data_IF_468193819316
#
_entry.id   IF_468193819316
#
_cell.length_a   1.000
_cell.length_b   1.000
_cell.length_c   1.000
_cell.angle_alpha   90.00
_cell.angle_beta   90.00
_cell.angle_gamma   90.00
#
_symmetry.space_group_name_H-M   'P 1'
#
loop_
_entity.id
_entity.type
_entity.pdbx_description
1 polymer ?
#
# COMPACT_ATOMS: atom_id res chain seq x y z
N UNK A 1 -7.62 -55.10 68.02
CA UNK A 1 -6.40 -54.42 67.75
C UNK A 1 -6.96 -53.07 67.52
N UNK A 2 -6.47 -52.09 68.16
CA UNK A 2 -6.93 -50.54 68.14
C UNK A 2 -6.36 -49.47 67.34
N UNK A 3 -6.38 -48.47 66.67
CA UNK A 3 -6.27 -47.71 66.22
C UNK A 3 -7.03 -46.35 66.67
N UNK A 4 -5.92 -45.81 67.08
CA UNK A 4 -6.58 -44.26 68.35
C UNK A 4 -7.14 -43.41 67.37
N UNK A 5 -7.98 -42.61 67.35
CA UNK A 5 -8.37 -40.77 66.66
C UNK A 5 -8.28 -40.36 67.68
N UNK A 6 -7.13 -38.96 67.76
CA UNK A 6 -6.97 -38.06 68.07
C UNK A 6 -8.01 -36.90 67.77
N UNK A 7 -8.63 -36.48 68.88
CA UNK A 7 -9.71 -35.10 68.47
C UNK A 7 -8.84 -33.83 69.13
N UNK A 8 -8.96 -33.15 68.17
CA UNK A 8 -8.59 -31.75 67.91
C UNK A 8 -7.44 -31.19 67.13
N UNK A 9 -7.35 -31.62 65.53
CA UNK A 9 -6.68 -30.66 64.84
C UNK A 9 -7.86 -30.43 63.57
N UNK A 10 -8.04 -28.71 63.63
CA UNK A 10 -9.23 -27.94 62.89
C UNK A 10 -8.20 -28.31 61.27
N UNK A 11 -8.71 -28.72 60.46
CA UNK A 11 -8.64 -28.89 58.77
C UNK A 11 -8.88 -27.83 58.43
N UNK A 12 -8.19 -26.60 58.24
CA UNK A 12 -8.40 -25.42 57.54
C UNK A 12 -8.64 -25.66 56.80
N UNK A 13 -9.52 -25.26 55.84
CA UNK A 13 -9.88 -25.51 54.54
C UNK A 13 -9.76 -24.46 54.05
N UNK A 14 -8.42 -24.12 53.96
CA UNK A 14 -7.72 -22.65 53.22
C UNK A 14 -7.11 -23.28 51.50
N UNK A 15 -8.80 -23.17 50.75
CA UNK A 15 -8.80 -23.37 49.38
C UNK A 15 -7.27 -21.97 49.08
N UNK A 16 -6.36 -22.44 48.75
CA UNK A 16 -5.25 -21.71 48.47
C UNK A 16 -5.72 -21.55 46.77
N UNK A 17 -6.25 -20.84 46.32
CA UNK A 17 -6.63 -20.41 45.10
C UNK A 17 -5.69 -19.58 44.95
N UNK A 18 -4.65 -19.71 44.55
CA UNK A 18 -3.82 -18.75 44.02
C UNK A 18 -3.80 -18.03 42.47
N UNK A 19 -3.70 -16.58 42.43
CA UNK A 19 -4.76 -15.94 41.77
C UNK A 19 -3.88 -16.39 40.61
N UNK A 20 -4.49 -17.02 39.53
CA UNK A 20 -3.80 -16.53 38.05
C UNK A 20 -3.10 -15.55 38.01
N UNK A 21 -2.15 -15.21 37.81
CA UNK A 21 -1.01 -13.65 37.42
C UNK A 21 -1.38 -13.77 35.93
N UNK A 22 -2.49 -13.06 35.51
CA UNK A 22 -2.76 -13.08 34.05
C UNK A 22 -1.08 -11.92 34.12
N UNK A 23 -0.69 -12.93 33.42
CA UNK A 23 1.08 -11.94 32.88
C UNK A 23 0.54 -11.20 31.50
N UNK A 24 0.25 -10.09 32.14
CA UNK A 24 -0.41 -9.18 30.87
C UNK A 24 0.81 -8.87 29.95
N UNK A 25 0.84 -9.11 28.94
CA UNK A 25 1.77 -8.93 27.50
C UNK A 25 2.55 -8.05 27.75
N UNK A 26 4.00 -7.30 28.10
CA UNK A 26 4.02 -6.30 28.02
C UNK A 26 3.88 -5.37 26.81
N UNK A 27 3.57 -4.10 26.85
CA UNK A 27 2.89 -3.15 25.97
C UNK A 27 3.92 -3.20 24.93
N UNK A 28 3.65 -3.48 23.30
CA UNK A 28 3.92 -2.99 22.33
C UNK A 28 4.23 -2.14 21.79
N UNK A 29 5.49 -1.51 21.16
CA UNK A 29 5.52 -0.48 20.32
C UNK A 29 5.69 -1.30 18.55
N UNK A 30 4.36 -0.64 17.66
CA UNK A 30 4.58 -0.90 16.25
C UNK A 30 4.86 -0.06 15.51
N UNK A 31 5.92 -0.26 14.28
CA UNK A 31 6.43 0.60 13.47
C UNK A 31 6.20 -0.35 11.92
N UNK A 32 5.36 0.61 11.47
CA UNK A 32 6.15 0.54 9.69
C UNK A 32 7.05 0.71 9.41
N UNK A 33 7.64 -0.22 9.05
CA UNK A 33 9.44 -0.04 9.03
C UNK A 33 9.47 -0.38 6.78
N UNK A 34 10.91 -0.24 6.22
CA UNK A 34 11.59 -0.61 5.85
C UNK A 34 12.49 -1.49 5.91
N UNK A 35 12.84 -2.64 5.37
CA UNK A 35 13.86 -3.73 5.44
C UNK A 35 14.83 -3.60 5.22
N UNK A 36 15.71 -2.91 5.22
CA UNK A 36 16.86 -2.82 4.46
C UNK A 36 17.32 -3.89 3.64
N UNK A 37 17.45 -5.18 3.92
CA UNK A 37 18.14 -6.15 3.45
C UNK A 37 17.06 -6.58 2.45
N UNK A 38 15.72 -6.80 2.52
CA UNK A 38 14.58 -7.12 1.31
C UNK A 38 14.64 -6.09 0.79
N UNK A 39 14.78 -5.31 1.08
CA UNK A 39 14.38 -3.57 0.13
C UNK A 39 12.20 -3.56 0.27
N UNK A 40 11.71 -4.37 1.68
CA UNK A 40 10.83 -4.38 1.81
C UNK A 40 9.85 -3.37 2.85
N UNK A 41 8.90 -2.99 2.44
CA UNK A 41 7.63 -2.63 3.90
C UNK A 41 7.51 -4.08 5.09
N UNK A 42 7.87 -3.69 5.97
CA UNK A 42 7.40 -4.81 7.19
C UNK A 42 6.54 -4.25 8.15
N UNK A 43 6.01 -4.81 9.12
CA UNK A 43 4.89 -3.77 10.34
C UNK A 43 6.37 -4.93 11.31
N UNK A 44 6.88 -4.65 12.14
CA UNK A 44 7.85 -4.25 13.19
C UNK A 44 7.18 -4.18 14.73
N UNK A 45 6.65 -5.29 15.55
CA UNK A 45 6.22 -5.51 17.16
C UNK A 45 7.60 -5.94 17.95
N UNK A 46 7.61 -5.32 19.00
CA UNK A 46 8.17 -5.37 19.88
C UNK A 46 8.18 -4.83 21.13
N UNK A 47 8.84 -5.10 22.50
CA UNK A 47 8.50 -4.38 23.71
C UNK A 47 8.74 -2.97 23.73
N UNK A 48 7.89 -2.57 24.57
CA UNK A 48 7.72 -0.88 24.62
C UNK A 48 9.21 -0.20 24.75
N UNK A 49 9.91 0.83 24.24
CA UNK A 49 11.00 1.19 24.23
C UNK A 49 12.56 0.11 23.78
N UNK A 50 11.67 -0.77 23.49
CA UNK A 50 13.02 -1.54 22.77
C UNK A 50 13.63 -0.58 21.16
N UNK A 51 14.77 -0.85 21.47
CA UNK A 51 15.44 -0.50 20.08
C UNK A 51 15.31 -1.22 18.45
N UNK A 52 14.78 -0.57 17.89
CA UNK A 52 14.68 -0.90 16.78
C UNK A 52 16.19 -0.99 16.26
N UNK A 53 15.89 -2.28 15.59
CA UNK A 53 17.24 -3.19 14.86
C UNK A 53 17.69 -2.48 13.53
N UNK A 54 18.93 -1.90 13.27
CA UNK A 54 19.71 -0.99 12.51
C UNK A 54 19.32 -1.36 11.08
N UNK A 55 18.77 -3.16 10.80
CA UNK A 55 18.35 -3.06 9.67
C UNK A 55 17.05 -3.00 9.28
N UNK A 56 16.01 -1.67 9.77
CA UNK A 56 14.90 -1.12 9.74
C UNK A 56 15.04 0.27 10.38
N UNK A 57 14.82 0.53 8.96
CA UNK A 57 14.09 2.14 8.67
C UNK A 57 12.56 2.32 9.32
N UNK A 58 12.68 3.16 10.19
CA UNK A 58 11.28 3.32 10.78
C UNK A 58 10.60 4.70 9.71
N UNK A 59 9.27 4.41 9.06
CA UNK A 59 8.81 5.22 7.86
C UNK A 59 7.04 5.92 9.08
N UNK A 60 6.67 5.14 9.49
CA UNK A 60 5.90 5.39 10.60
C UNK A 60 5.53 4.72 12.03
N UNK A 61 5.08 5.10 12.92
CA UNK A 61 4.71 4.59 14.03
C UNK A 61 3.15 3.92 13.89
N UNK A 62 2.62 2.98 13.87
CA UNK A 62 1.38 2.04 14.07
C UNK A 62 0.69 2.70 15.64
N UNK A 63 -0.46 3.05 15.25
CA UNK A 63 -1.06 2.95 16.34
C UNK A 63 -2.12 1.59 16.64
N UNK A 64 -2.23 1.11 17.89
CA UNK A 64 -3.45 0.13 18.19
C UNK A 64 -4.45 -0.20 17.44
N UNK A 65 -5.38 0.92 16.84
CA UNK A 65 -6.30 0.93 15.91
C UNK A 65 -5.90 0.39 14.46
N UNK A 66 -4.99 1.59 13.91
CA UNK A 66 -4.41 0.80 12.65
C UNK A 66 -3.90 -0.36 12.62
N UNK A 67 -3.12 -0.96 13.36
CA UNK A 67 -3.03 -2.39 13.24
C UNK A 67 -3.81 -2.99 13.37
N UNK A 68 -5.03 -2.54 13.95
CA UNK A 68 -6.09 -3.67 13.74
C UNK A 68 -7.04 -4.01 12.65
N UNK A 69 -6.58 -3.24 11.30
CA UNK A 69 -6.75 -3.49 10.15
C UNK A 69 -5.80 -4.12 9.33
N UNK A 70 -4.78 -3.92 9.82
CA UNK A 70 -4.00 -5.36 9.16
C UNK A 70 -4.17 -6.61 9.19
N UNK A 71 -4.23 -7.47 7.71
CA UNK A 71 -3.84 -8.91 8.70
C UNK A 71 -5.03 -9.98 8.35
N UNK A 72 -6.17 -8.91 8.49
CA UNK A 72 -7.55 -9.91 8.33
C UNK A 72 -7.85 -10.09 6.94
N UNK A 73 -8.07 -11.26 6.53
CA UNK A 73 -8.31 -11.49 5.20
C UNK A 73 -9.24 -12.06 5.31
N UNK A 74 -10.18 -11.34 4.17
CA UNK A 74 -11.19 -11.65 3.87
C UNK A 74 -12.11 -12.73 3.21
N UNK A 75 -13.07 -13.54 3.26
CA UNK A 75 -13.40 -14.75 3.06
C UNK A 75 -14.16 -14.52 1.54
N UNK A 76 -13.82 -15.53 0.79
CA UNK A 76 -14.52 -15.39 -0.68
C UNK A 76 -16.51 -14.77 -0.56
N UNK A 77 -17.19 -15.00 0.43
CA UNK A 77 -18.13 -14.60 0.69
C UNK A 77 -18.33 -13.36 0.77
N UNK A 78 -17.67 -12.52 1.22
CA UNK A 78 -17.51 -11.16 1.51
C UNK A 78 -16.97 -10.26 0.59
N UNK A 79 -16.54 -10.80 -0.78
CA UNK A 79 -15.83 -10.18 -1.63
C UNK A 79 -16.83 -10.09 -2.42
N UNK A 80 -17.61 -8.82 -2.86
CA UNK A 80 -17.92 -8.61 -4.01
C UNK A 80 -17.26 -8.33 -5.46
N UNK A 81 -17.77 -9.55 -6.42
CA UNK A 81 -16.99 -9.37 -7.37
C UNK A 81 -16.56 -8.14 -8.35
N UNK A 82 -18.12 -7.29 -8.66
CA UNK A 82 -17.45 -6.19 -8.40
C UNK A 82 -17.64 -4.51 -7.81
N UNK A 83 -16.97 -5.06 -6.23
CA UNK A 83 -16.29 -4.34 -5.44
C UNK A 83 -15.38 -4.11 -5.69
N UNK A 84 -14.49 -2.91 -5.28
CA UNK A 84 -13.35 -2.45 -5.16
C UNK A 84 -12.49 -1.64 -4.03
N UNK A 85 -13.50 -2.14 -2.67
CA UNK A 85 -13.26 -1.49 -1.59
C UNK A 85 -12.02 -2.80 -0.80
N UNK A 86 -11.16 -3.31 -1.70
CA UNK A 86 -10.70 -4.49 -1.29
C UNK A 86 -8.55 -4.43 -2.15
N UNK A 87 -7.90 -5.25 -1.52
CA UNK A 87 -7.04 -5.08 -2.06
C UNK A 87 -6.12 -6.54 -1.85
N UNK A 88 -6.19 -6.99 -3.13
CA UNK A 88 -5.49 -8.44 -3.39
C UNK A 88 -3.84 -8.48 -2.73
N UNK A 89 -3.49 -9.61 -2.01
CA UNK A 89 -1.91 -9.53 -1.96
C UNK A 89 -1.32 -10.89 -2.79
N UNK A 90 -0.51 -10.42 -3.97
CA UNK A 90 -0.38 -11.82 -4.90
C UNK A 90 0.66 -12.89 -3.73
N UNK A 91 1.81 -12.29 -2.86
CA UNK A 91 2.69 -13.43 -2.34
C UNK A 91 1.36 -13.86 -1.47
N UNK A 92 0.83 -13.61 -0.60
CA UNK A 92 -0.58 -14.64 0.44
C UNK A 92 -1.54 -15.25 -0.25
N UNK A 93 -2.11 -14.57 -1.50
CA UNK A 93 -2.79 -15.20 -2.40
C UNK A 93 -4.34 -14.78 -1.62
N UNK A 94 -4.74 -13.56 -0.75
CA UNK A 94 -5.54 -13.15 -0.41
C UNK A 94 -6.09 -12.29 -0.81
N UNK A 95 -7.27 -11.62 -0.34
CA UNK A 95 -7.68 -10.11 -0.11
C UNK A 95 -7.87 -9.44 1.27
N UNK A 96 -7.99 -8.42 1.30
CA UNK A 96 -7.99 -7.71 2.37
C UNK A 96 -8.34 -5.98 2.47
N UNK A 97 -9.03 -5.73 3.13
CA UNK A 97 -9.73 -4.15 2.94
C UNK A 97 -8.40 -3.00 3.03
N UNK A 98 -7.37 -3.09 4.11
CA UNK A 98 -6.33 -2.60 4.57
C UNK A 98 -5.42 -3.06 3.91
N UNK A 99 -4.50 -3.73 4.41
CA UNK A 99 -3.53 -4.51 3.77
C UNK A 99 -3.39 -5.70 4.39
N UNK A 100 -2.47 -6.18 3.39
CA UNK A 100 -1.89 -7.88 4.42
C UNK A 100 -0.59 -7.65 5.50
N UNK A 101 -1.05 -7.95 6.94
CA UNK A 101 0.17 -7.74 7.63
C UNK A 101 1.65 -8.14 7.33
N UNK A 102 1.50 -9.63 6.89
CA UNK A 102 3.37 -10.02 6.57
C UNK A 102 3.50 -8.97 5.16
N UNK A 103 2.99 -8.50 4.55
CA UNK A 103 3.24 -7.69 3.29
C UNK A 103 2.68 -6.42 3.40
N UNK A 104 2.53 -5.25 3.88
CA UNK A 104 1.85 -4.63 4.49
C UNK A 104 2.17 -3.33 3.29
N UNK A 105 1.16 -2.46 2.83
CA UNK A 105 1.00 -1.44 2.25
C UNK A 105 1.24 0.31 2.75
N UNK A 106 1.92 1.21 2.41
CA UNK A 106 2.70 1.95 2.70
C UNK A 106 2.14 3.31 1.73
N UNK A 107 1.16 4.18 2.13
CA UNK A 107 0.33 5.00 1.25
C UNK A 107 0.99 6.43 1.31
N UNK A 108 1.89 6.58 0.09
CA UNK A 108 2.30 8.00 -0.34
C UNK A 108 1.45 8.97 -0.48
N UNK A 109 1.52 10.11 -0.25
CA UNK A 109 0.94 11.42 -0.60
C UNK A 109 1.62 12.40 -1.32
N UNK A 110 1.06 12.36 -2.55
CA UNK A 110 1.44 13.44 -3.21
C UNK A 110 1.79 14.76 -2.55
N UNK A 111 2.44 15.77 -3.36
CA UNK A 111 3.41 16.90 -2.43
C UNK A 111 2.43 17.98 -3.37
N UNK A 112 1.62 19.11 -2.50
CA UNK A 112 0.84 19.76 -2.98
C UNK A 112 1.63 20.89 -3.59
N UNK A 113 1.58 21.09 -4.63
CA UNK A 113 2.09 22.25 -5.23
C UNK A 113 2.44 23.56 -4.63
N UNK A 114 2.99 24.88 -5.05
CA UNK A 114 2.83 25.70 -4.50
C UNK A 114 1.96 26.98 -4.97
N UNK A 115 1.27 27.50 -4.23
CA UNK A 115 0.52 28.33 -4.56
C UNK A 115 1.03 29.10 -5.60
N UNK A 116 2.11 29.49 -6.21
CA UNK A 116 2.39 30.51 -7.38
C UNK A 116 2.95 29.48 -8.14
N UNK A 117 3.06 28.32 -8.31
CA UNK A 117 3.14 28.02 -9.39
C UNK A 117 2.55 27.81 -10.71
N UNK A 118 3.28 27.62 -11.79
CA UNK A 118 2.09 27.88 -12.97
C UNK A 118 1.21 26.43 -13.13
N UNK A 119 -0.18 26.69 -13.41
CA UNK A 119 -0.69 25.46 -13.52
C UNK A 119 -0.73 23.99 -14.31
N UNK A 120 -0.01 24.37 -14.95
CA UNK A 120 0.85 23.36 -16.54
C UNK A 120 1.47 22.57 -15.84
N UNK A 121 2.90 23.13 -14.71
CA UNK A 121 3.83 22.07 -13.78
C UNK A 121 3.15 21.29 -12.72
N UNK A 122 1.89 22.13 -12.30
CA UNK A 122 0.80 21.40 -11.35
C UNK A 122 1.55 19.47 -11.55
N UNK A 123 1.16 19.07 -12.19
CA UNK A 123 1.74 17.47 -12.41
C UNK A 123 2.65 17.48 -12.17
N UNK A 124 3.81 17.86 -12.84
CA UNK A 124 5.01 17.36 -12.34
C UNK A 124 4.94 17.66 -10.83
N UNK A 125 4.86 18.77 -10.14
CA UNK A 125 5.05 19.59 -8.98
C UNK A 125 4.33 18.66 -7.81
N UNK A 126 3.34 18.07 -8.20
CA UNK A 126 2.59 16.67 -7.19
C UNK A 126 3.84 15.22 -7.29
N UNK A 127 4.62 15.17 -7.67
CA UNK A 127 5.81 14.35 -7.53
C UNK A 127 6.27 14.22 -6.12
N UNK A 128 6.44 13.08 -5.51
CA UNK A 128 7.28 12.91 -4.07
C UNK A 128 8.36 13.01 -4.05
N UNK A 129 9.20 13.62 -2.47
CA UNK A 129 10.48 14.31 -3.35
C UNK A 129 11.55 13.03 -3.58
N UNK A 130 11.15 12.16 -3.42
CA UNK A 130 12.26 11.15 -3.86
C UNK A 130 12.11 10.40 -5.43
N UNK A 131 11.36 11.58 -6.10
CA UNK A 131 10.87 11.23 -7.66
C UNK A 131 10.95 12.21 -8.79
N UNK A 132 11.56 12.03 -9.33
CA UNK A 132 11.55 13.32 -10.43
C UNK A 132 11.12 12.90 -12.05
N UNK A 133 10.80 14.23 -12.47
CA UNK A 133 10.17 13.92 -14.29
C UNK A 133 11.27 14.05 -14.84
N UNK A 134 11.63 13.23 -15.88
CA UNK A 134 13.32 13.41 -16.68
C UNK A 134 12.32 12.73 -18.05
N UNK A 135 13.57 12.89 -18.98
CA UNK A 135 13.25 12.09 -20.39
C UNK A 135 12.96 10.61 -20.14
N UNK A 136 12.43 9.91 -20.84
CA UNK A 136 12.30 8.67 -20.70
C UNK A 136 13.49 8.01 -21.39
N UNK A 137 13.86 6.86 -21.06
CA UNK A 137 15.20 5.68 -21.24
C UNK A 137 14.10 5.12 -22.65
N UNK A 138 12.82 5.18 -22.77
CA UNK A 138 12.12 4.42 -23.81
C UNK A 138 12.10 5.41 -24.86
N UNK A 139 12.49 4.88 -25.42
CA UNK A 139 12.68 5.20 -27.03
C UNK A 139 10.94 5.82 -27.35
N UNK A 140 10.60 7.38 -28.02
CA UNK A 140 9.45 8.12 -28.23
C UNK A 140 8.80 8.08 -27.38
N UNK A 141 8.84 7.54 -25.62
CA UNK A 141 8.13 7.89 -24.86
C UNK A 141 8.04 9.82 -24.06
N UNK A 142 8.69 10.21 -24.57
CA UNK A 142 8.69 11.47 -24.20
C UNK A 142 9.39 11.40 -22.77
N UNK A 143 8.30 11.77 -21.29
CA UNK A 143 9.28 11.75 -20.13
C UNK A 143 8.14 10.71 -19.55
N UNK A 144 9.42 10.24 -18.49
CA UNK A 144 9.27 9.23 -17.48
C UNK A 144 9.49 9.48 -16.10
N UNK A 145 9.08 8.68 -14.95
CA UNK A 145 8.76 9.39 -13.39
C UNK A 145 10.52 8.26 -13.20
N UNK A 146 11.31 8.83 -12.53
CA UNK A 146 12.76 8.18 -11.74
C UNK A 146 12.87 7.95 -10.49
N UNK A 147 12.93 7.28 -10.10
CA UNK A 147 13.82 6.94 -8.13
C UNK A 147 14.90 7.94 -8.73
N UNK A 148 14.22 9.01 -7.45
CA UNK A 148 15.86 9.67 -6.44
C UNK A 148 16.41 9.11 -5.45
N UNK A 149 15.81 7.69 -4.98
CA UNK A 149 15.93 6.86 -3.54
C UNK A 149 15.55 5.84 -3.81
N UNK A 150 16.32 4.56 -3.48
CA UNK A 150 15.53 3.59 -3.23
C UNK A 150 13.96 3.12 -2.99
N UNK A 151 13.12 2.56 -3.45
CA UNK A 151 12.35 2.83 -3.05
C UNK A 151 11.72 1.02 -2.77
N UNK A 152 11.00 0.45 -2.06
CA UNK A 152 10.83 -0.94 -1.46
C UNK A 152 9.12 -1.06 -1.61
N UNK A 153 9.31 -2.37 -1.82
CA UNK A 153 8.06 -3.26 -2.21
C UNK A 153 7.28 -2.91 -1.22
N UNK A 154 5.75 -2.47 -1.73
CA UNK A 154 4.57 -2.21 -0.78
C UNK A 154 4.25 -0.53 -0.98
N UNK A 155 5.09 -0.07 -0.97
CA UNK A 155 4.83 1.57 -1.32
C UNK A 155 3.69 1.60 -2.50
N UNK A 156 2.61 2.35 -2.08
CA UNK A 156 1.49 3.02 -2.63
C UNK A 156 1.39 4.16 -3.53
N UNK A 157 0.97 4.99 -4.60
CA UNK A 157 1.06 6.22 -4.87
C UNK A 157 -0.43 6.63 -5.13
N UNK A 158 -0.89 7.71 -4.75
CA UNK A 158 -2.34 7.54 -5.47
C UNK A 158 -3.07 8.46 -5.06
N UNK A 159 -4.12 8.61 -4.97
CA UNK A 159 -4.83 8.17 -6.32
C UNK A 159 -4.78 9.22 -7.47
N UNK A 160 -4.91 8.78 -9.05
CA UNK A 160 -4.17 9.27 -10.34
C UNK A 160 -5.30 9.95 -10.11
N UNK A 161 -4.74 10.93 -10.58
CA UNK A 161 -5.61 12.49 -10.96
C UNK A 161 -5.71 12.90 -12.54
N UNK A 162 -6.98 13.05 -13.14
CA UNK A 162 -7.48 13.43 -14.36
C UNK A 162 -8.79 14.02 -14.22
N UNK A 163 -9.64 14.12 -15.14
CA UNK A 163 -10.91 14.36 -15.37
C UNK A 163 -11.69 13.35 -15.73
N UNK A 164 -12.85 13.09 -14.93
CA UNK A 164 -13.80 11.94 -14.90
C UNK A 164 -13.97 12.40 -15.96
N UNK A 165 -14.77 11.49 -17.10
CA UNK A 165 -15.50 11.58 -18.23
C UNK A 165 -16.28 9.72 -18.67
N UNK A 166 -17.06 9.95 -19.28
CA UNK A 166 -18.28 8.94 -19.25
C UNK A 166 -18.87 8.78 -20.85
N UNK A 167 -17.82 9.26 -21.97
CA UNK A 167 -17.80 9.07 -23.14
C UNK A 167 -16.27 8.51 -23.42
N UNK A 168 -16.17 7.25 -23.96
CA UNK A 168 -14.84 6.41 -24.24
C UNK A 168 -14.30 6.93 -25.71
N UNK A 169 -14.65 7.86 -26.45
CA UNK A 169 -14.17 8.54 -27.61
C UNK A 169 -13.40 9.37 -27.09
N UNK A 170 -13.51 9.90 -25.76
CA UNK A 170 -12.62 11.34 -25.40
C UNK A 170 -11.52 10.40 -24.72
N UNK A 171 -11.59 9.18 -24.15
CA UNK A 171 -10.60 8.57 -23.20
C UNK A 171 -9.71 8.16 -24.70
N UNK A 172 -9.66 8.31 -25.80
CA UNK A 172 -8.52 7.53 -26.42
C UNK A 172 -7.43 8.50 -27.41
N UNK A 173 -8.18 9.34 -26.89
CA UNK A 173 -7.00 10.79 -27.48
C UNK A 173 -5.66 10.62 -27.08
N UNK A 174 -5.28 10.65 -26.06
CA UNK A 174 -3.41 10.85 -25.49
C UNK A 174 -3.04 9.47 -25.05
N UNK A 175 -3.36 8.29 -24.67
CA UNK A 175 -2.77 7.31 -23.77
C UNK A 175 -2.94 7.43 -22.11
N UNK A 176 -3.17 8.48 -21.70
CA UNK A 176 -3.28 8.99 -20.05
C UNK A 176 -4.47 8.55 -19.19
N UNK A 177 -5.49 8.17 -19.48
CA UNK A 177 -6.63 7.71 -19.63
C UNK A 177 -6.94 6.13 -18.98
N UNK A 178 -7.46 5.85 -17.96
CA UNK A 178 -7.78 4.64 -17.07
C UNK A 178 -9.19 4.32 -17.14
N UNK A 179 -9.80 2.98 -17.50
CA UNK A 179 -10.85 3.14 -17.48
C UNK A 179 -11.52 2.36 -15.83
N UNK A 180 -12.18 2.70 -15.26
CA UNK A 180 -12.85 2.69 -14.25
C UNK A 180 -14.11 1.19 -13.89
N UNK A 181 -13.78 0.20 -13.46
CA UNK A 181 -14.63 -0.52 -13.00
C UNK A 181 -15.68 0.51 -12.07
N UNK A 182 -16.72 0.03 -12.20
CA UNK A 182 -18.20 0.66 -11.96
C UNK A 182 -19.06 -0.57 -12.39
N UNK A 183 -20.44 -0.12 -11.36
CA UNK A 183 -21.92 -0.62 -11.51
C UNK A 183 -22.79 -0.39 -12.85
N UNK A 184 -22.69 1.05 -12.89
CA UNK A 184 -23.40 1.88 -13.80
C UNK A 184 -23.18 2.66 -15.16
N UNK A 185 -21.80 1.95 -15.14
CA UNK A 185 -21.32 1.94 -16.79
C UNK A 185 -19.70 2.17 -16.68
N UNK A 186 -19.11 2.08 -17.78
CA UNK A 186 -17.87 2.92 -17.87
C UNK A 186 -17.72 4.35 -17.79
N UNK A 187 -16.69 4.48 -16.73
CA UNK A 187 -15.73 5.94 -16.46
C UNK A 187 -14.46 5.61 -16.70
N UNK A 188 -13.73 6.84 -17.11
CA UNK A 188 -12.69 6.89 -17.57
C UNK A 188 -12.14 8.25 -16.69
N UNK A 189 -11.26 8.08 -16.30
CA UNK A 189 -9.82 8.90 -15.77
C UNK A 189 -9.24 9.61 -16.60
N UNK A 190 -9.04 10.76 -16.97
CA UNK A 190 -8.59 10.86 -18.17
C UNK A 190 -7.29 12.01 -17.21
N UNK A 191 -6.03 11.72 -17.53
CA UNK A 191 -4.39 12.20 -16.82
C UNK A 191 -4.15 13.42 -18.21
N UNK A 192 -4.68 13.81 -19.20
CA UNK A 192 -4.19 14.40 -20.38
C UNK A 192 -3.70 15.70 -20.19
N UNK A 193 -4.36 16.40 -19.50
CA UNK A 193 -4.45 17.73 -18.76
C UNK A 193 -3.54 17.84 -17.62
N UNK A 194 -2.60 18.42 -17.61
CA UNK A 194 -1.67 18.61 -16.82
C UNK A 194 -1.67 19.42 -15.81
N UNK A 195 -2.53 20.46 -15.81
CA UNK A 195 -3.50 21.16 -14.70
C UNK A 195 -4.57 20.65 -13.70
N UNK A 196 -5.11 19.68 -14.50
CA UNK A 196 -5.85 18.80 -13.44
C UNK A 196 -5.23 17.25 -13.17
N UNK A 197 -4.42 16.69 -13.49
CA UNK A 197 -3.70 15.55 -13.16
C UNK A 197 -2.57 15.73 -12.31
N UNK A 198 -1.81 14.70 -11.76
CA UNK A 198 -1.11 14.45 -11.06
C UNK A 198 0.26 13.72 -11.91
N UNK A 199 1.43 13.53 -10.84
CA UNK A 199 2.99 13.09 -11.64
C UNK A 199 2.68 11.35 -12.23
N UNK A 200 2.16 10.80 -11.43
CA UNK A 200 1.82 9.24 -12.33
C UNK A 200 1.56 9.10 -13.34
N UNK A 201 1.09 10.20 -14.37
CA UNK A 201 0.55 10.19 -15.37
C UNK A 201 2.03 10.55 -16.54
N UNK A 202 2.80 10.35 -15.86
CA UNK A 202 4.46 10.21 -16.46
C UNK A 202 4.77 8.85 -16.44
N UNK A 203 4.13 8.07 -14.90
CA UNK A 203 4.40 6.67 -15.32
C UNK A 203 4.71 5.57 -16.25
N UNK A 204 5.48 5.19 -17.55
CA UNK A 204 5.28 4.60 -18.66
C UNK A 204 5.02 3.51 -18.24
N UNK A 205 4.54 2.53 -19.41
CA UNK A 205 4.39 1.13 -19.48
C UNK A 205 5.39 0.56 -19.79
N UNK A 206 5.91 -0.70 -18.89
CA UNK A 206 6.79 -1.66 -19.25
C UNK A 206 6.29 -2.04 -20.26
N UNK A 207 7.39 -2.70 -21.17
CA UNK A 207 7.57 -3.39 -22.27
C UNK A 207 7.31 -5.03 -22.31
N UNK A 208 7.97 -4.89 -21.21
CA UNK A 208 7.70 -6.59 -20.57
C UNK A 208 8.02 -6.58 -19.32
N UNK A 209 7.76 -8.35 -18.77
CA UNK A 209 7.00 -8.59 -17.14
C UNK A 209 8.76 -8.10 -16.22
N UNK A 210 9.94 -8.70 -17.16
CA UNK A 210 11.38 -7.92 -16.56
C UNK A 210 11.39 -6.31 -15.73
N UNK A 211 11.19 -5.36 -16.78
CA UNK A 211 11.05 -4.02 -16.39
C UNK A 211 10.10 -3.24 -15.56
N UNK A 212 8.70 -4.27 -15.39
CA UNK A 212 7.73 -3.58 -14.30
C UNK A 212 8.44 -3.49 -13.01
N UNK A 213 7.90 -2.57 -12.50
CA UNK A 213 8.36 -2.71 -11.32
C UNK A 213 7.14 -2.17 -10.27
N UNK A 214 6.08 -1.32 -11.18
CA UNK A 214 4.64 -1.09 -10.53
C UNK A 214 3.74 -1.93 -11.05
N UNK A 215 2.51 -2.00 -10.33
CA UNK A 215 1.04 -2.47 -10.79
C UNK A 215 0.37 -1.23 -10.22
N UNK A 216 -0.57 -1.45 -11.33
CA UNK A 216 -1.69 -0.12 -11.63
C UNK A 216 -2.92 -1.28 -10.84
N UNK A 217 -3.83 -0.74 -10.08
CA UNK A 217 -4.72 -1.48 -9.25
C UNK A 217 -5.75 -0.43 -8.86
N UNK A 218 -7.51 -1.13 -9.17
CA UNK A 218 -8.38 0.02 -8.57
C UNK A 218 -8.83 -0.19 -7.08
N UNK A 219 -9.11 1.25 -6.61
CA UNK A 219 -9.71 1.03 -5.04
C UNK A 219 -10.07 2.13 -4.60
N UNK A 220 -11.44 1.73 -4.48
CA UNK A 220 -12.54 3.03 -3.89
C UNK A 220 -12.60 3.74 -4.45
N UNK A 221 -12.82 3.65 -5.67
CA UNK A 221 -13.16 4.50 -7.32
C UNK A 221 -12.16 5.25 -7.34
N UNK A 222 -10.79 4.88 -7.09
CA UNK A 222 -9.67 5.30 -7.73
C UNK A 222 -8.81 4.86 -8.19
N UNK A 223 -7.39 5.02 -9.27
CA UNK A 223 -6.70 4.13 -9.32
C UNK A 223 -5.26 4.22 -8.90
N UNK A 224 -4.56 3.60 -8.50
CA UNK A 224 -3.42 3.58 -7.52
C UNK A 224 -2.45 2.72 -8.43
N UNK A 225 -0.55 2.91 -7.97
CA UNK A 225 0.10 1.92 -8.06
C UNK A 225 0.97 1.18 -6.81
N UNK A 226 1.04 -0.17 -7.05
CA UNK A 226 2.10 -0.68 -5.69
C UNK A 226 2.96 -0.90 -6.18
N UNK A 227 4.24 -0.42 -5.89
CA UNK A 227 6.01 -0.75 -5.90
C UNK A 227 5.56 -2.81 -5.75
N UNK A 228 5.57 -3.12 -6.88
CA UNK A 228 5.89 -4.72 -6.85
C UNK A 228 7.12 -5.50 -6.61
N UNK A 229 8.28 -4.76 -7.04
CA UNK A 229 9.59 -5.02 -7.10
C UNK A 229 10.62 -3.81 -6.52
N UNK A 230 11.78 -4.31 -6.02
CA UNK A 230 12.68 -2.89 -5.07
C UNK A 230 12.72 -2.34 -6.35
N UNK A 231 12.76 -0.72 -6.42
CA UNK A 231 13.24 -0.02 -7.52
C UNK A 231 14.74 1.11 -6.95
N UNK A 232 15.58 0.73 -7.53
CA UNK A 232 16.81 1.12 -7.01
C UNK A 232 16.67 2.97 -8.10
N UNK A 233 17.62 3.94 -7.09
CA UNK A 233 18.14 4.91 -7.36
C UNK A 233 18.21 4.97 -8.80
N UNK A 234 17.76 5.63 -9.48
CA UNK A 234 17.61 6.62 -11.13
C UNK A 234 17.20 5.22 -12.07
N UNK A 235 16.42 4.69 -11.40
CA UNK A 235 15.80 3.27 -11.88
C UNK A 235 14.13 4.05 -12.57
N UNK A 236 13.83 4.18 -13.70
CA UNK A 236 12.36 4.27 -13.86
C UNK A 236 11.33 3.56 -13.57
N UNK A 237 10.23 4.36 -13.12
CA UNK A 237 9.20 3.57 -12.63
C UNK A 237 8.19 3.40 -13.81
N UNK A 238 8.00 1.78 -14.13
CA UNK A 238 7.66 1.33 -15.26
C UNK A 238 6.16 0.51 -14.81
N UNK A 239 5.32 1.08 -15.05
CA UNK A 239 3.43 0.21 -15.04
C UNK A 239 3.33 -0.83 -15.48
N UNK A 240 2.60 -1.71 -15.20
CA UNK A 240 2.43 -2.94 -15.57
C UNK A 240 0.59 -2.86 -16.08
N UNK A 241 0.21 -3.67 -16.83
CA UNK A 241 -1.49 -3.70 -16.62
C UNK A 241 -1.92 -4.73 -15.26
N UNK A 242 -2.72 -4.44 -14.20
CA UNK A 242 -3.33 -5.16 -13.46
C UNK A 242 -4.33 -6.23 -14.40
N UNK A 243 -4.85 -7.37 -14.09
CA UNK A 243 -5.80 -8.10 -15.48
C UNK A 243 -7.18 -7.57 -15.01
N UNK A 244 -7.46 -6.45 -14.06
CA UNK A 244 -8.77 -6.00 -13.71
C UNK A 244 -8.92 -4.64 -14.24
N UNK A 245 -7.20 -3.76 -15.12
CA UNK A 245 -7.93 -2.08 -15.39
C UNK A 245 -6.97 -2.39 -17.03
N UNK A 246 -8.10 -1.81 -17.95
CA UNK A 246 -7.33 -1.45 -19.30
C UNK A 246 -7.19 -0.09 -19.42
N UNK A 247 -5.64 0.01 -19.81
CA UNK A 247 -5.67 1.19 -20.57
C UNK A 247 -5.97 1.13 -21.76
N UNK A 248 -6.78 2.07 -22.18
CA UNK A 248 -7.12 2.69 -23.89
C UNK A 248 -6.13 3.17 -24.51
N UNK A 249 -5.04 2.37 -25.48
CA UNK A 249 -4.37 3.51 -26.03
C UNK A 249 -5.02 3.21 -27.47
N UNK A 250 -4.94 4.30 -28.12
CA UNK A 250 -5.12 4.19 -29.74
C UNK A 250 -4.17 3.48 -30.53
N UNK A 251 -4.58 2.72 -31.42
CA UNK A 251 -3.93 1.64 -32.64
C UNK A 251 -3.00 2.66 -32.91
#
# INVERSE_FOLDING_TARGET
MATFQIPGLDYDDSDESSPDIEETEPPLDNHMCIDCYSIAMKIVQQPRGTPVSDKYLIVHELTSEELTTFGNALKDSDIDPDGDDFIHCDRCNCYYRASCKEHPLFWVKDREPAKSSRPEDRARMTAPAFISIKTSSIPNAGLGAFAEACIPVGMVFGPYQGILIDDASEAEKDGYCWELRSSDGPHFMDGSNTQYSNWMRYINSSRHDREQNLLAFQYCGGVYYRVIRPIKMKDELLGGKSRCLRIKRSR
#
